data_IF_258542776026
#
_entry.id   IF_258542776026
#
_cell.length_a   1.000
_cell.length_b   1.000
_cell.length_c   1.000
_cell.angle_alpha   90.00
_cell.angle_beta   90.00
_cell.angle_gamma   90.00
#
_symmetry.space_group_name_H-M   'P 1'
#
loop_
_entity.id
_entity.type
_entity.pdbx_description
1 polymer ?
#
# COMPACT_ATOMS: atom_id res chain seq x y z
N UNK A 1 23.63 -3.95 -10.18
CA UNK A 1 22.94 -3.33 -11.60
C UNK A 1 21.57 -2.73 -11.00
N UNK A 2 21.37 -1.80 -9.91
CA UNK A 2 20.19 -1.52 -9.89
C UNK A 2 20.82 0.36 -8.82
N UNK A 3 21.99 0.82 -9.14
CA UNK A 3 22.91 1.66 -8.26
C UNK A 3 22.11 2.97 -8.75
N UNK A 4 22.49 3.19 -10.24
CA UNK A 4 21.42 4.70 -10.39
C UNK A 4 19.97 4.56 -10.24
N UNK A 5 19.03 3.62 -9.94
CA UNK A 5 17.71 3.80 -9.27
C UNK A 5 17.84 3.90 -8.15
N UNK A 6 18.60 3.42 -6.88
CA UNK A 6 18.57 4.18 -5.56
C UNK A 6 19.26 5.06 -5.21
N UNK A 7 20.24 6.11 -6.07
CA UNK A 7 20.93 7.42 -6.53
C UNK A 7 20.08 8.26 -6.17
N UNK A 8 18.90 7.83 -7.74
CA UNK A 8 17.76 8.86 -7.75
C UNK A 8 16.81 8.96 -6.90
N UNK A 9 16.70 7.63 -6.19
CA UNK A 9 15.58 7.63 -5.22
C UNK A 9 16.69 8.52 -3.69
N UNK A 10 17.51 8.96 -3.82
CA UNK A 10 18.30 9.18 -2.60
C UNK A 10 17.90 10.83 -2.71
N UNK A 11 18.25 11.35 -4.00
CA UNK A 11 18.22 12.53 -4.51
C UNK A 11 16.63 13.00 -4.09
N UNK A 12 15.88 12.74 -4.49
CA UNK A 12 14.51 12.60 -4.93
C UNK A 12 14.31 12.77 -3.07
N UNK A 13 14.58 12.41 -2.16
CA UNK A 13 14.35 12.05 -0.97
C UNK A 13 14.59 13.35 -0.08
N UNK A 14 15.79 13.63 -0.88
CA UNK A 14 16.80 14.78 -0.05
C UNK A 14 17.83 14.11 0.94
N UNK A 15 18.30 13.23 0.55
CA UNK A 15 18.91 12.27 1.36
C UNK A 15 20.67 12.32 0.60
N UNK A 16 20.52 13.11 -0.44
CA UNK A 16 21.79 13.20 -1.38
C UNK A 16 21.51 14.24 -2.21
N UNK A 17 22.64 14.86 -2.77
CA UNK A 17 22.16 16.23 -3.47
C UNK A 17 22.76 15.90 -5.29
N UNK A 18 23.65 14.93 -5.23
CA UNK A 18 24.43 14.59 -6.27
C UNK A 18 24.63 12.82 -6.37
N UNK A 19 24.53 12.48 -7.66
CA UNK A 19 24.88 11.33 -8.54
C UNK A 19 26.20 10.87 -7.87
N UNK A 20 26.70 9.94 -7.14
CA UNK A 20 28.12 9.15 -7.33
C UNK A 20 29.30 9.56 -8.48
N UNK A 21 28.69 9.18 -9.64
CA UNK A 21 29.13 9.44 -10.89
C UNK A 21 28.69 9.58 -11.84
N UNK A 22 29.14 9.91 -13.20
CA UNK A 22 28.55 9.73 -14.60
C UNK A 22 27.80 8.26 -14.63
N UNK A 23 26.63 8.36 -15.24
CA UNK A 23 26.30 6.97 -15.60
C UNK A 23 26.00 7.36 -17.28
N UNK A 24 26.58 6.29 -17.71
CA UNK A 24 26.26 5.79 -18.95
C UNK A 24 24.87 5.91 -19.47
N UNK A 25 24.47 6.16 -20.62
CA UNK A 25 23.63 5.91 -21.66
C UNK A 25 22.84 4.29 -21.50
N UNK A 26 23.06 3.31 -21.17
CA UNK A 26 22.80 2.41 -21.10
C UNK A 26 22.44 2.04 -19.45
N UNK A 27 23.09 2.49 -18.64
CA UNK A 27 22.42 2.87 -17.56
C UNK A 27 21.29 3.42 -16.78
N UNK A 28 21.53 4.62 -17.48
CA UNK A 28 20.52 5.27 -17.25
C UNK A 28 18.47 4.81 -18.12
N UNK A 29 18.88 4.05 -19.75
CA UNK A 29 18.11 3.12 -19.82
C UNK A 29 17.46 2.44 -18.74
N UNK A 30 18.16 1.70 -18.53
CA UNK A 30 17.82 0.33 -17.69
C UNK A 30 17.17 0.77 -15.99
N UNK A 31 17.47 1.72 -15.62
CA UNK A 31 17.50 2.73 -14.36
C UNK A 31 15.64 3.20 -14.93
N UNK A 32 15.36 3.83 -16.00
CA UNK A 32 14.31 3.97 -16.70
C UNK A 32 13.25 3.01 -16.77
N UNK A 33 13.54 1.63 -17.33
CA UNK A 33 12.55 0.84 -17.52
C UNK A 33 11.85 0.05 -16.12
N UNK A 34 13.54 0.04 -15.10
CA UNK A 34 13.20 -0.30 -13.97
C UNK A 34 11.95 0.53 -12.95
N UNK A 35 12.50 1.54 -13.32
CA UNK A 35 11.54 2.54 -12.56
C UNK A 35 10.38 3.17 -13.01
N UNK A 36 9.78 3.38 -13.95
CA UNK A 36 8.80 3.55 -15.16
C UNK A 36 7.20 3.30 -14.21
N UNK A 37 7.19 1.71 -14.25
CA UNK A 37 5.84 1.51 -13.34
C UNK A 37 5.78 1.71 -12.19
N UNK A 38 6.77 1.86 -11.28
CA UNK A 38 6.46 1.80 -9.68
C UNK A 38 7.01 3.26 -9.25
N UNK A 39 8.16 3.84 -9.52
CA UNK A 39 8.45 5.18 -9.13
C UNK A 39 9.30 6.22 -9.78
N UNK A 40 8.71 5.53 -11.10
CA UNK A 40 9.11 6.69 -12.01
C UNK A 40 9.12 8.02 -12.04
N UNK A 41 8.25 8.53 -11.78
CA UNK A 41 7.89 10.12 -11.51
C UNK A 41 8.92 10.44 -10.18
N UNK A 42 8.77 9.74 -8.97
CA UNK A 42 9.76 9.89 -7.98
C UNK A 42 11.04 10.30 -8.16
N UNK A 43 11.37 9.24 -8.93
CA UNK A 43 13.13 9.56 -9.80
C UNK A 43 12.81 10.86 -10.39
N UNK A 44 12.12 10.99 -11.07
CA UNK A 44 12.32 12.43 -12.48
C UNK A 44 11.99 13.72 -10.66
N UNK A 45 11.88 13.59 -9.99
CA UNK A 45 11.75 14.75 -9.05
C UNK A 45 13.03 14.84 -8.25
N UNK A 46 14.25 13.61 -8.63
CA UNK A 46 15.42 13.84 -8.49
C UNK A 46 16.21 14.30 -9.64
N UNK A 47 15.77 14.50 -10.89
CA UNK A 47 16.33 14.67 -12.13
C UNK A 47 15.99 15.75 -12.31
N UNK A 48 15.36 16.59 -11.56
CA UNK A 48 14.85 18.18 -11.89
C UNK A 48 15.86 18.75 -11.01
N UNK A 49 16.35 18.16 -9.86
CA UNK A 49 17.23 18.90 -9.06
C UNK A 49 18.36 18.56 -9.26
N UNK A 50 19.19 17.47 -10.23
CA UNK A 50 20.68 17.44 -10.63
C UNK A 50 20.79 18.42 -11.73
N UNK A 51 22.54 18.76 -11.74
CA UNK A 51 22.72 19.34 -12.51
C UNK A 51 23.11 19.43 -14.01
N UNK A 52 23.10 20.00 -15.13
CA UNK A 52 22.71 19.40 -16.59
C UNK A 52 23.76 18.44 -16.80
N UNK A 53 25.64 18.12 -16.08
CA UNK A 53 26.06 17.27 -16.71
C UNK A 53 25.42 15.87 -15.89
N UNK A 54 24.77 15.84 -14.87
CA UNK A 54 24.23 14.85 -14.33
C UNK A 54 23.01 14.08 -14.57
N UNK A 55 22.40 14.78 -15.75
CA UNK A 55 21.02 14.33 -16.25
C UNK A 55 21.02 13.11 -17.43
N UNK A 56 20.13 12.61 -17.78
CA UNK A 56 19.67 11.79 -18.13
C UNK A 56 20.15 12.57 -19.92
N UNK A 57 20.67 11.81 -21.39
CA UNK A 57 20.18 12.19 -22.30
C UNK A 57 18.83 12.61 -23.09
N UNK A 58 19.04 13.90 -23.74
CA UNK A 58 18.15 14.56 -23.77
C UNK A 58 16.52 13.64 -24.21
N UNK A 59 17.00 12.73 -25.36
CA UNK A 59 15.79 11.60 -25.85
C UNK A 59 15.05 10.93 -24.50
N UNK A 60 16.13 10.92 -23.65
CA UNK A 60 15.57 9.72 -22.39
C UNK A 60 14.81 10.97 -21.42
N UNK A 61 15.57 11.94 -21.32
CA UNK A 61 14.75 13.30 -19.90
C UNK A 61 13.37 13.44 -20.91
N UNK A 62 13.05 13.57 -21.77
CA UNK A 62 12.06 13.71 -22.28
C UNK A 62 10.79 12.73 -22.19
N UNK A 63 11.41 11.37 -22.15
CA UNK A 63 10.49 10.54 -21.72
C UNK A 63 10.05 10.42 -20.00
N UNK A 64 11.22 10.82 -19.25
CA UNK A 64 11.33 10.71 -17.59
C UNK A 64 10.06 12.10 -17.45
N UNK A 65 10.45 13.43 -18.48
CA UNK A 65 9.58 14.48 -18.51
C UNK A 65 7.65 13.95 -18.54
N UNK A 66 7.22 13.37 -19.58
CA UNK A 66 6.12 12.88 -20.17
C UNK A 66 5.61 12.18 -18.92
N UNK A 67 6.57 11.04 -18.38
CA UNK A 67 5.89 10.38 -17.42
C UNK A 67 5.71 11.34 -16.39
N UNK A 68 6.40 11.82 -15.52
CA UNK A 68 6.38 12.80 -14.56
C UNK A 68 5.13 13.60 -14.82
N UNK A 69 4.56 14.29 -15.90
CA UNK A 69 3.85 15.36 -16.51
C UNK A 69 2.15 14.51 -16.53
N UNK A 70 2.31 12.96 -16.88
CA UNK A 70 1.14 12.44 -16.91
C UNK A 70 0.70 12.13 -15.65
N UNK A 71 2.02 12.06 -14.52
CA UNK A 71 1.21 11.60 -13.31
C UNK A 71 1.10 12.51 -12.56
N UNK A 72 1.59 13.74 -12.98
CA UNK A 72 0.51 15.38 -12.02
C UNK A 72 -0.51 15.77 -12.71
N UNK A 73 -0.83 15.37 -13.62
CA UNK A 73 -2.04 15.66 -14.32
C UNK A 73 -3.08 14.49 -13.74
N UNK A 74 -2.59 13.33 -13.24
CA UNK A 74 -3.76 11.82 -12.98
C UNK A 74 -3.86 12.35 -11.64
N UNK A 75 -2.81 12.93 -11.01
CA UNK A 75 -3.05 13.00 -9.20
C UNK A 75 -4.22 14.40 -9.63
N UNK A 76 -3.90 15.42 -10.30
CA UNK A 76 -4.91 16.60 -10.19
C UNK A 76 -6.20 15.66 -10.52
N UNK A 77 -6.48 14.84 -10.99
CA UNK A 77 -7.85 14.27 -11.81
C UNK A 77 -8.48 13.56 -10.55
N UNK A 78 -7.58 12.92 -10.03
CA UNK A 78 -7.47 12.14 -8.94
C UNK A 78 -8.17 12.69 -7.72
N UNK A 79 -7.70 13.94 -7.33
CA UNK A 79 -7.91 14.79 -6.31
C UNK A 79 -9.72 15.31 -6.56
N UNK A 80 -9.75 15.52 -7.80
CA UNK A 80 -10.75 15.76 -7.93
C UNK A 80 -11.95 14.95 -7.52
N UNK A 81 -11.79 13.49 -8.22
CA UNK A 81 -12.34 12.52 -7.71
C UNK A 81 -13.03 12.47 -6.70
N UNK A 82 -11.71 12.35 -5.97
CA UNK A 82 -11.76 12.09 -4.13
C UNK A 82 -12.62 13.09 -3.42
N UNK A 83 -12.54 14.82 -4.26
CA UNK A 83 -12.98 15.61 -3.15
C UNK A 83 -14.73 15.46 -3.53
N UNK A 84 -15.12 15.15 -4.78
CA UNK A 84 -16.35 15.29 -5.06
C UNK A 84 -17.20 13.39 -4.49
N UNK A 85 -16.16 12.73 -4.30
CA UNK A 85 -16.72 11.79 -3.54
C UNK A 85 -16.70 11.79 -1.64
N UNK A 86 -16.08 12.46 -1.12
CA UNK A 86 -15.89 12.98 -0.34
C UNK A 86 -17.20 14.14 0.15
N UNK A 87 -17.45 14.64 -0.51
CA UNK A 87 -18.36 16.05 -0.65
C UNK A 87 -20.26 15.40 -0.54
N UNK A 88 -20.17 14.15 -1.76
CA UNK A 88 -21.08 13.22 -1.74
C UNK A 88 -21.35 12.67 -0.32
N UNK A 89 -20.67 11.66 0.43
CA UNK A 89 -20.97 11.21 1.43
C UNK A 89 -20.94 11.99 2.72
N UNK A 90 -20.53 13.12 2.68
CA UNK A 90 -21.03 14.33 3.53
C UNK A 90 -22.75 14.16 3.79
N UNK A 91 -23.47 14.45 2.36
CA UNK A 91 -24.74 14.30 2.58
C UNK A 91 -25.47 13.62 3.14
N UNK A 92 -24.84 12.22 2.93
CA UNK A 92 -25.63 11.12 3.83
C UNK A 92 -24.74 11.03 5.33
N UNK A 93 -24.12 11.96 6.00
CA UNK A 93 -23.98 11.80 7.19
C UNK A 93 -23.16 11.12 7.28
N UNK A 94 -21.99 10.20 6.41
CA UNK A 94 -20.84 9.58 6.99
C UNK A 94 -20.07 10.49 6.42
N UNK A 95 -18.71 10.20 7.27
CA UNK A 95 -17.25 10.69 7.13
C UNK A 95 -16.56 9.11 5.72
N UNK A 96 -15.36 9.86 5.63
CA UNK A 96 -14.78 9.15 4.64
C UNK A 96 -13.16 9.17 5.09
N UNK A 97 -12.76 7.71 5.56
CA UNK A 97 -11.58 7.65 6.00
C UNK A 97 -10.54 6.87 4.61
N UNK A 98 -9.48 7.69 4.73
CA UNK A 98 -8.63 7.23 3.78
C UNK A 98 -7.44 5.59 3.87
N UNK A 99 -7.46 4.93 3.75
CA UNK A 99 -6.79 4.26 3.90
C UNK A 99 -5.11 3.87 3.43
N UNK A 100 -5.43 4.51 2.32
CA UNK A 100 -3.62 4.57 1.91
C UNK A 100 -3.81 5.38 0.77
N UNK A 101 -3.10 5.47 -0.42
CA UNK A 101 -3.35 6.53 -1.76
C UNK A 101 -2.83 7.77 -1.52
N UNK A 102 -3.80 8.60 -1.18
CA UNK A 102 -3.92 10.13 -1.64
C UNK A 102 -3.43 10.56 0.06
N UNK A 103 -3.40 9.77 0.92
CA UNK A 103 -2.96 9.97 2.38
C UNK A 103 -1.53 10.13 2.36
N UNK A 104 -1.03 9.20 2.10
CA UNK A 104 0.52 8.59 2.08
C UNK A 104 0.96 9.73 1.25
N UNK A 105 0.71 10.14 0.07
CA UNK A 105 1.35 11.21 -0.97
C UNK A 105 1.47 12.73 -0.25
N UNK A 106 0.61 12.80 1.17
CA UNK A 106 1.10 14.22 1.24
C UNK A 106 2.60 14.09 2.27
N UNK A 107 3.24 12.72 2.58
CA UNK A 107 3.91 12.93 3.36
C UNK A 107 5.36 12.85 2.35
N UNK A 108 5.23 12.54 1.13
CA UNK A 108 6.39 12.96 -0.24
C UNK A 108 6.89 14.37 -0.39
N UNK A 109 8.05 14.26 -0.38
CA UNK A 109 8.72 15.80 -1.11
C UNK A 109 7.79 16.75 -2.35
N UNK A 110 7.15 16.12 -2.88
CA UNK A 110 6.81 16.27 -4.12
C UNK A 110 5.00 14.95 -3.82
N UNK A 111 4.14 15.69 -3.60
CA UNK A 111 2.83 14.23 -3.72
C UNK A 111 2.34 14.06 -4.94
N UNK A 112 1.98 15.31 -5.68
CA UNK A 112 1.49 14.33 -7.09
C UNK A 112 2.63 13.79 -7.62
N UNK A 113 3.90 13.21 -7.67
CA UNK A 113 4.97 12.37 -8.25
C UNK A 113 4.88 10.90 -7.73
N UNK A 114 4.03 10.57 -6.35
CA UNK A 114 4.13 9.77 -6.15
C UNK A 114 2.57 9.06 -6.74
N UNK A 115 3.46 7.55 -7.74
CA UNK A 115 1.87 7.05 -8.48
C UNK A 115 0.40 6.38 -7.57
N UNK A 116 -0.38 7.69 -7.72
CA UNK A 116 -1.60 7.13 -7.46
C UNK A 116 -2.30 5.72 -8.31
N UNK A 117 -3.15 5.47 -7.53
CA UNK A 117 -3.91 3.88 -7.85
C UNK A 117 -5.39 4.03 -7.59
N UNK A 118 -6.01 3.07 -7.10
CA UNK A 118 -7.19 2.80 -6.26
C UNK A 118 -7.63 3.92 -4.89
N UNK A 119 -8.97 4.61 -5.08
CA UNK A 119 -8.91 5.19 -3.93
C UNK A 119 -9.71 4.12 -3.26
N UNK A 120 -8.89 3.74 -1.93
CA UNK A 120 -9.34 3.01 -0.92
C UNK A 120 -10.11 3.87 0.31
N UNK A 121 -11.31 3.29 0.98
CA UNK A 121 -12.31 3.89 1.77
C UNK A 121 -12.38 3.08 2.41
N UNK A 122 -12.47 3.59 3.66
CA UNK A 122 -13.41 2.66 5.07
C UNK A 122 -14.92 4.15 5.47
N UNK A 123 -15.80 3.72 5.61
CA UNK A 123 -17.13 4.82 5.48
C UNK A 123 -17.52 4.44 7.21
N UNK A 124 -17.26 5.39 7.63
CA UNK A 124 -17.74 5.97 8.93
C UNK A 124 -19.26 6.71 9.10
N UNK A 125 -20.06 6.50 9.90
CA UNK A 125 -20.75 7.33 10.44
C UNK A 125 -20.42 8.10 11.20
N UNK A 126 -21.65 9.59 10.44
CA UNK A 126 -20.85 11.01 11.79
C UNK A 126 -21.52 10.83 12.66
N UNK A 127 -22.63 10.04 13.32
CA UNK A 127 -23.13 10.01 14.39
C UNK A 127 -23.52 8.42 14.86
N UNK A 128 -23.79 8.14 16.28
CA UNK A 128 -24.48 6.56 16.47
C UNK A 128 -22.75 6.02 16.47
N UNK A 129 -23.30 4.54 16.97
CA UNK A 129 -21.95 3.79 17.45
C UNK A 129 -21.74 3.25 15.86
N UNK A 130 -20.07 2.94 16.28
CA UNK A 130 -19.46 2.16 15.22
C UNK A 130 -20.23 0.98 14.76
N UNK A 131 -20.45 -0.28 14.09
CA UNK A 131 -21.15 -1.29 13.97
C UNK A 131 -20.49 -1.66 12.84
N UNK A 132 -19.44 -2.83 12.75
CA UNK A 132 -18.30 -3.90 11.33
C UNK A 132 -19.41 -4.80 10.50
N UNK A 133 -21.19 -4.20 10.76
CA UNK A 133 -22.10 -5.45 10.02
C UNK A 133 -22.06 -4.76 8.39
N UNK A 134 -21.11 -3.77 7.64
CA UNK A 134 -21.55 -3.26 6.53
C UNK A 134 -22.16 -2.50 6.30
N UNK A 135 -23.68 -2.14 6.89
CA UNK A 135 -24.41 -1.35 6.81
C UNK A 135 -24.51 -0.06 6.40
N UNK A 136 -23.34 0.61 7.08
CA UNK A 136 -22.69 1.87 6.62
C UNK A 136 -22.64 1.83 5.33
N UNK A 137 -21.43 0.92 4.80
CA UNK A 137 -20.94 0.99 3.26
C UNK A 137 -22.40 0.49 2.16
N UNK A 138 -23.45 -0.33 2.96
CA UNK A 138 -23.94 -1.20 2.04
C UNK A 138 -25.24 0.57 1.44
N UNK A 139 -25.53 1.12 2.47
CA UNK A 139 -26.34 2.28 2.37
C UNK A 139 -25.90 3.36 1.31
N UNK A 140 -24.30 3.39 1.39
CA UNK A 140 -23.56 4.72 0.67
C UNK A 140 -23.19 3.60 -0.76
N UNK A 141 -23.01 2.80 -0.91
CA UNK A 141 -22.91 2.05 -2.28
C UNK A 141 -24.38 2.32 -2.96
N UNK A 142 -25.67 1.77 -2.11
CA UNK A 142 -26.76 2.22 -3.09
C UNK A 142 -27.23 3.52 -3.32
N UNK A 143 -26.82 4.54 -2.35
CA UNK A 143 -26.69 6.08 -2.37
C UNK A 143 -26.17 6.44 -4.04
N UNK A 144 -24.99 5.69 -4.02
CA UNK A 144 -23.78 5.93 -5.29
C UNK A 144 -24.53 5.47 -6.57
N UNK A 145 -25.26 4.23 -6.46
CA UNK A 145 -26.28 3.57 -7.51
C UNK A 145 -27.40 4.23 -7.77
N UNK A 146 -27.69 4.88 -6.90
CA UNK A 146 -29.22 5.44 -6.80
C UNK A 146 -29.23 6.83 -7.50
N UNK A 147 -28.07 7.44 -7.11
CA UNK A 147 -27.91 9.14 -7.25
C UNK A 147 -26.97 9.58 -8.73
N UNK A 148 -26.01 8.67 -8.54
CA UNK A 148 -24.96 8.47 -10.22
C UNK A 148 -25.30 7.55 -11.18
N UNK A 149 -25.92 6.78 -11.03
CA UNK A 149 -26.47 5.49 -11.92
C UNK A 149 -24.91 4.66 -12.44
N UNK A 150 -24.24 4.62 -11.48
CA UNK A 150 -22.76 3.92 -11.27
C UNK A 150 -23.10 2.21 -10.59
N UNK A 151 -22.78 1.49 -11.42
CA UNK A 151 -22.75 -0.04 -11.35
C UNK A 151 -21.50 -0.08 -9.95
N UNK A 152 -22.62 -1.46 -8.73
CA UNK A 152 -21.21 -1.08 -7.84
C UNK A 152 -21.09 -2.91 -8.11
N UNK A 153 -19.64 -3.39 -8.49
CA UNK A 153 -19.23 -4.46 -8.07
C UNK A 153 -19.17 -4.96 -6.53
N UNK A 154 -19.70 -6.18 -6.05
CA UNK A 154 -19.88 -6.96 -5.03
C UNK A 154 -18.98 -8.21 -4.68
N UNK A 155 -18.56 -8.82 -5.57
CA UNK A 155 -17.61 -10.17 -5.87
C UNK A 155 -16.76 -10.17 -4.78
N UNK A 156 -16.17 -9.11 -4.11
CA UNK A 156 -15.20 -9.65 -3.23
C UNK A 156 -15.88 -9.06 -1.94
N UNK A 157 -15.54 -10.09 -0.80
CA UNK A 157 -16.19 -10.22 0.69
C UNK A 157 -15.13 -8.29 1.57
N UNK A 158 -14.45 -8.60 1.36
CA UNK A 158 -13.69 -7.02 1.73
C UNK A 158 -13.84 -6.04 1.48
N UNK A 159 -14.43 -5.45 0.18
CA UNK A 159 -14.76 -4.73 -0.31
C UNK A 159 -15.60 -4.75 -1.42
N UNK A 160 -16.34 -3.50 -1.98
CA UNK A 160 -17.02 -3.46 -2.85
C UNK A 160 -16.63 -2.39 -3.45
N UNK A 161 -16.90 -2.23 -4.68
CA UNK A 161 -15.60 -1.50 -6.03
C UNK A 161 -16.57 -0.78 -7.02
N UNK A 162 -16.18 0.67 -7.30
CA UNK A 162 -16.76 1.26 -8.60
C UNK A 162 -15.63 1.89 -9.29
N UNK A 163 -16.15 2.40 -10.61
CA UNK A 163 -15.43 3.54 -11.13
C UNK A 163 -15.94 4.81 -11.10
N UNK A 164 -15.52 5.53 -11.19
CA UNK A 164 -16.14 7.54 -11.33
C UNK A 164 -14.77 7.98 -12.16
N UNK A 165 -15.24 8.41 -13.30
CA UNK A 165 -14.23 9.03 -14.18
C UNK A 165 -13.15 7.80 -14.44
N UNK A 166 -13.02 7.17 -14.66
CA UNK A 166 -11.60 6.10 -14.73
C UNK A 166 -11.07 5.81 -13.83
N UNK A 167 -11.05 6.75 -12.36
CA UNK A 167 -10.61 6.36 -11.19
C UNK A 167 -11.31 5.02 -9.96
N UNK A 168 -10.49 4.15 -10.18
CA UNK A 168 -11.23 2.85 -9.18
C UNK A 168 -11.37 3.15 -7.59
N UNK A 169 -12.92 2.87 -7.40
CA UNK A 169 -13.06 3.37 -5.50
C UNK A 169 -13.36 1.99 -5.23
N UNK A 170 -12.36 1.56 -4.21
CA UNK A 170 -12.87 0.27 -3.48
C UNK A 170 -13.35 0.66 -1.96
N UNK A 171 -14.46 0.58 -1.52
CA UNK A 171 -14.91 0.64 -0.33
C UNK A 171 -15.05 -0.40 0.45
N UNK A 172 -14.24 -0.50 1.53
CA UNK A 172 -13.81 -1.77 2.32
C UNK A 172 -14.98 -2.18 3.55
N UNK A 173 -15.49 -3.25 3.70
CA UNK A 173 -16.16 -3.68 5.14
C UNK A 173 -14.64 -3.84 5.91
N UNK A 174 -13.44 -4.47 5.76
CA UNK A 174 -12.54 -4.63 6.63
C UNK A 174 -10.99 -4.34 6.03
N UNK A 175 -10.41 -4.02 6.93
CA UNK A 175 -9.14 -2.96 6.69
C UNK A 175 -8.14 -4.22 5.41
N UNK A 176 -7.91 -5.34 6.46
CA UNK A 176 -7.27 -6.77 6.06
C UNK A 176 -8.00 -7.50 4.92
N UNK A 177 -7.29 -8.71 4.52
CA UNK A 177 -8.52 -9.90 3.85
C UNK A 177 -8.41 -10.85 4.87
N UNK A 178 -9.56 -10.78 5.38
CA UNK A 178 -9.83 -12.26 6.69
C UNK A 178 -10.11 -13.56 6.44
N UNK A 179 -10.02 -13.26 5.40
CA UNK A 179 -11.00 -14.61 5.08
C UNK A 179 -9.68 -15.99 4.25
N UNK A 180 -8.78 -15.66 4.43
CA UNK A 180 -7.13 -16.52 3.82
C UNK A 180 -6.29 -16.81 4.85
N UNK A 181 -6.68 -15.79 6.08
CA UNK A 181 -5.80 -16.00 7.19
C UNK A 181 -6.16 -15.69 8.47
N UNK A 182 -6.18 -16.88 9.54
CA UNK A 182 -6.18 -16.75 10.95
C UNK A 182 -5.71 -15.69 11.40
N UNK A 183 -4.47 -15.69 11.56
CA UNK A 183 -3.71 -13.93 11.45
C UNK A 183 -4.11 -12.94 11.53
N UNK A 184 -4.70 -12.66 9.99
CA UNK A 184 -5.22 -11.60 9.75
C UNK A 184 -6.93 -11.16 10.56
N UNK A 185 -7.28 -12.29 10.66
CA UNK A 185 -8.18 -11.96 11.68
C UNK A 185 -8.04 -11.14 13.17
N UNK A 186 -6.72 -11.89 13.34
CA UNK A 186 -6.55 -11.37 14.83
C UNK A 186 -5.66 -9.14 14.70
N UNK A 187 -5.63 -9.76 13.29
CA UNK A 187 -4.86 -8.26 13.00
C UNK A 187 -5.50 -7.24 12.81
N UNK A 188 -6.85 -7.71 12.09
CA UNK A 188 -7.94 -6.66 11.89
C UNK A 188 -8.52 -6.30 13.17
N UNK A 189 -8.45 -7.54 14.63
CA UNK A 189 -9.17 -7.12 15.70
C UNK A 189 -8.39 -6.32 16.53
N UNK A 190 -6.70 -6.24 16.14
CA UNK A 190 -6.05 -4.70 16.49
C UNK A 190 -6.42 -3.65 16.27
N UNK A 191 -6.45 -3.03 14.50
CA UNK A 191 -7.10 -2.36 13.79
C UNK A 191 -8.52 -1.46 14.28
N UNK A 192 -9.88 -2.67 14.64
CA UNK A 192 -10.91 -2.27 15.32
C UNK A 192 -10.47 -1.56 16.07
N UNK A 193 -10.18 -2.39 16.85
CA UNK A 193 -9.53 -2.01 19.07
C UNK A 193 -9.03 -0.19 18.52
N UNK A 194 -8.17 0.11 18.06
CA UNK A 194 -7.80 1.17 17.90
C UNK A 194 -9.20 2.41 17.08
N UNK A 195 -9.72 2.14 16.62
CA UNK A 195 -10.45 3.16 15.61
C UNK A 195 -11.68 3.16 16.78
N UNK A 196 -11.98 2.61 17.81
CA UNK A 196 -13.06 2.67 19.28
C UNK A 196 -12.44 2.82 20.14
N UNK A 197 -13.27 3.64 20.87
CA UNK A 197 -12.88 3.87 22.38
C UNK A 197 -13.89 2.74 23.09
N UNK A 198 -13.39 1.94 24.23
CA UNK A 198 -14.09 0.63 24.75
C UNK A 198 -15.04 1.87 25.53
N UNK A 199 -16.09 2.02 25.64
CA UNK A 199 -17.09 2.47 26.61
C UNK A 199 -17.20 1.58 28.05
N UNK A 200 -17.71 1.68 29.05
CA UNK A 200 -18.67 0.61 30.03
C UNK A 200 -19.81 0.71 29.41
N UNK A 201 -20.73 1.13 28.49
CA UNK A 201 -21.60 0.83 27.42
C UNK A 201 -21.13 -0.06 26.08
N UNK A 202 -22.03 -1.15 25.77
CA UNK A 202 -21.66 -2.01 24.68
C UNK A 202 -21.43 -1.09 22.98
N UNK A 203 -21.92 0.28 23.35
CA UNK A 203 -21.83 1.48 22.29
C UNK A 203 -20.00 1.52 22.32
N UNK A 204 -19.56 0.86 20.63
CA UNK A 204 -18.46 1.41 20.08
C UNK A 204 -18.41 2.93 19.69
N UNK A 205 -17.91 3.99 20.27
CA UNK A 205 -18.04 5.46 19.82
C UNK A 205 -16.18 5.12 19.06
N UNK A 206 -16.43 6.08 18.13
CA UNK A 206 -15.38 6.47 17.51
C UNK A 206 -14.34 7.27 18.20
N UNK A 207 -12.73 6.33 18.54
CA UNK A 207 -11.91 7.31 19.34
C UNK A 207 -12.08 8.22 18.24
N UNK A 208 -11.70 9.82 19.43
CA UNK A 208 -12.31 11.00 18.54
C UNK A 208 -10.25 11.48 18.43
N UNK A 209 -9.49 10.81 18.72
CA UNK A 209 -7.74 10.86 18.33
C UNK A 209 -7.74 10.28 17.21
N UNK A 210 -8.61 9.23 16.43
CA UNK A 210 -8.25 8.02 15.49
C UNK A 210 -8.23 8.76 14.26
N UNK A 211 -9.38 10.29 13.75
CA UNK A 211 -9.14 10.55 12.66
C UNK A 211 -8.60 12.05 12.40
N UNK A 212 -7.63 11.77 11.56
CA UNK A 212 -6.88 13.27 11.44
C UNK A 212 -7.52 13.72 10.15
N UNK A 213 -7.76 15.08 10.66
CA UNK A 213 -7.88 16.24 8.82
C UNK A 213 -7.61 15.81 7.70
N UNK A 214 -7.97 15.97 6.35
CA UNK A 214 -6.94 16.06 5.41
C UNK A 214 -7.34 17.05 4.86
N UNK A 215 -6.24 17.48 4.18
CA UNK A 215 -6.56 19.10 2.69
C UNK A 215 -7.82 18.52 2.32
N UNK A 216 -8.54 17.74 1.86
CA UNK A 216 -9.95 17.69 1.00
C UNK A 216 -10.36 17.50 2.14
N UNK A 217 -11.98 18.09 2.39
CA UNK A 217 -12.69 18.49 3.02
C UNK A 217 -13.79 16.99 3.58
N UNK A 218 -14.34 16.71 4.58
CA UNK A 218 -14.78 15.59 4.66
C UNK A 218 -13.88 13.83 4.34
N UNK A 219 -12.86 14.25 4.12
CA UNK A 219 -11.52 12.92 3.88
C UNK A 219 -10.84 13.03 5.05
N UNK A 220 -10.45 11.60 5.89
CA UNK A 220 -9.87 11.68 6.90
C UNK A 220 -8.95 10.64 6.78
N UNK A 221 -7.95 11.10 7.48
CA UNK A 221 -6.31 9.98 8.11
C UNK A 221 -6.25 8.93 8.82
N UNK A 222 -6.00 7.86 9.04
CA UNK A 222 -6.29 7.48 10.35
C UNK A 222 -5.14 7.39 11.22
N UNK A 223 -4.99 7.73 12.77
CA UNK A 223 -3.80 8.07 13.33
C UNK A 223 -2.81 7.32 12.86
N UNK A 224 -1.43 7.58 13.45
CA UNK A 224 0.06 7.07 13.05
C UNK A 224 0.44 5.74 14.03
N UNK A 225 0.02 5.66 14.46
CA UNK A 225 -0.22 4.13 15.23
C UNK A 225 -0.97 3.09 14.75
N UNK A 226 -2.14 3.45 13.93
CA UNK A 226 -2.94 2.39 13.29
C UNK A 226 -2.66 2.36 11.86
N UNK A 227 -2.15 3.21 11.34
CA UNK A 227 -1.60 3.25 10.03
C UNK A 227 -0.28 2.53 9.93
N UNK A 228 0.68 2.85 10.71
CA UNK A 228 2.10 1.59 10.80
C UNK A 228 1.36 0.13 10.95
N UNK A 229 0.48 0.21 11.48
CA UNK A 229 0.30 -1.23 11.61
C UNK A 229 -0.49 -1.91 10.58
N UNK A 230 -1.29 -0.87 9.51
CA UNK A 230 -2.11 -1.14 8.41
C UNK A 230 -1.28 -1.08 7.27
N UNK A 231 -0.58 -0.26 6.94
CA UNK A 231 0.48 -0.50 6.00
C UNK A 231 1.58 -1.21 5.76
N UNK A 232 2.19 -1.65 7.15
CA UNK A 232 3.17 -2.64 6.87
C UNK A 232 2.38 -4.37 6.84
N UNK A 233 1.56 -4.34 7.46
CA UNK A 233 0.31 -5.56 7.09
C UNK A 233 -0.15 -5.74 6.02
N UNK A 234 -0.18 -4.97 5.53
CA UNK A 234 -1.10 -4.74 4.07
C UNK A 234 0.23 -4.72 2.61
N UNK A 235 1.45 -4.01 2.91
CA UNK A 235 2.50 -4.45 2.45
C UNK A 235 3.11 -6.27 2.37
N UNK A 236 2.57 -6.82 3.45
CA UNK A 236 3.07 -7.97 3.71
C UNK A 236 1.99 -8.49 2.78
N UNK A 237 0.68 -8.67 3.07
CA UNK A 237 0.12 -9.66 2.35
C UNK A 237 0.27 -9.71 1.02
N UNK A 238 0.43 -8.42 -0.53
CA UNK A 238 1.06 -8.35 -1.01
C UNK A 238 2.67 -8.84 -1.21
N UNK A 239 3.59 -9.28 -0.46
CA UNK A 239 4.63 -9.71 -0.50
C UNK A 239 4.35 -11.31 -0.64
N UNK A 240 3.85 -11.77 0.46
CA UNK A 240 3.34 -12.87 0.76
C UNK A 240 2.61 -13.55 -0.41
N UNK A 241 1.36 -12.86 -1.06
CA UNK A 241 0.56 -13.10 -2.20
C UNK A 241 1.21 -13.64 -3.35
N UNK A 242 1.83 -12.17 -3.33
CA UNK A 242 2.86 -11.68 -5.29
C UNK A 242 4.13 -11.46 -5.00
N UNK A 243 4.24 -10.21 -5.12
CA UNK A 243 4.99 -9.38 -4.40
C UNK A 243 5.22 -7.58 -4.21
N UNK A 244 5.88 -7.17 -3.16
CA UNK A 244 5.99 -5.70 -2.96
C UNK A 244 6.91 -5.47 -4.44
N UNK A 245 6.54 -3.71 -4.08
CA UNK A 245 6.98 -3.06 -4.92
C UNK A 245 7.80 -1.95 -4.65
N UNK A 246 9.09 -1.53 -5.08
CA UNK A 246 10.10 0.19 -4.47
C UNK A 246 9.16 1.15 -4.02
N UNK A 247 7.84 1.51 -4.72
CA UNK A 247 6.82 2.17 -3.77
C UNK A 247 6.14 1.72 -2.45
N UNK A 248 6.23 0.57 -2.00
CA UNK A 248 5.72 0.31 -0.91
C UNK A 248 6.50 0.30 0.27
N UNK A 249 7.92 0.14 -0.77
CA UNK A 249 9.42 0.13 0.50
C UNK A 249 8.99 1.72 0.87
N UNK A 250 9.30 2.71 -0.27
CA UNK A 250 9.07 4.18 -0.24
C UNK A 250 7.88 4.38 0.84
N UNK A 251 6.83 3.83 0.55
CA UNK A 251 5.65 4.41 1.40
C UNK A 251 5.64 4.32 2.54
N UNK A 252 6.50 3.08 3.21
CA UNK A 252 7.03 2.61 4.43
C UNK A 252 7.84 3.52 5.15
N UNK A 253 8.75 3.79 4.21
CA UNK A 253 10.00 4.42 4.84
C UNK A 253 9.49 5.69 4.61
N UNK A 254 9.01 6.49 4.03
CA UNK A 254 9.02 8.16 4.29
C UNK A 254 7.70 8.20 5.19
N UNK A 255 6.73 7.37 5.37
CA UNK A 255 5.55 7.38 6.31
C UNK A 255 6.16 7.42 7.55
N UNK A 256 7.29 6.22 8.25
CA UNK A 256 7.71 6.09 9.19
C UNK A 256 8.79 7.32 9.61
N UNK A 257 9.48 7.90 8.40
CA UNK A 257 10.04 8.96 8.91
C UNK A 257 9.31 10.59 8.84
N UNK A 258 8.08 10.58 8.56
CA UNK A 258 7.08 11.68 8.54
C UNK A 258 6.46 11.69 10.33
N UNK A 259 6.02 10.01 10.62
CA UNK A 259 4.89 10.35 11.85
C UNK A 259 5.81 9.24 12.96
N UNK A 260 6.70 9.45 12.80
CA UNK A 260 8.08 8.14 14.02
C UNK A 260 7.56 8.66 15.76
N UNK A 261 7.65 9.81 15.56
CA UNK A 261 7.05 10.55 16.90
C UNK A 261 5.73 10.61 17.58
N UNK A 262 4.90 10.28 16.67
CA UNK A 262 3.29 10.03 16.80
C UNK A 262 3.10 8.30 16.90
N UNK A 263 3.76 7.65 17.02
CA UNK A 263 3.35 5.75 16.57
C UNK A 263 3.81 5.46 18.24
N UNK A 264 2.73 4.66 18.89
CA UNK A 264 3.27 4.05 19.96
C UNK A 264 4.24 2.96 19.42
N UNK A 265 5.14 2.97 19.38
CA UNK A 265 5.88 2.21 19.14
C UNK A 265 6.28 1.09 19.87
N UNK A 266 5.84 1.29 21.33
CA UNK A 266 6.39 -0.18 22.59
C UNK A 266 4.74 -0.63 22.00
N UNK A 267 3.53 -0.70 21.97
CA UNK A 267 2.12 -1.19 21.26
C UNK A 267 2.57 -1.84 20.11
N UNK A 268 2.92 -1.00 19.00
CA UNK A 268 3.59 -1.32 17.45
C UNK A 268 4.44 -2.44 16.95
N UNK A 269 5.57 -2.58 17.88
CA UNK A 269 6.19 -3.53 18.32
C UNK A 269 5.92 -5.06 18.57
N UNK A 270 4.81 -5.05 19.76
CA UNK A 270 4.57 -5.84 20.43
C UNK A 270 3.42 -6.58 19.67
N UNK A 271 2.62 -5.93 18.93
CA UNK A 271 1.62 -6.57 17.43
C UNK A 271 2.84 -7.16 16.24
N UNK A 272 3.75 -6.47 15.82
CA UNK A 272 4.73 -6.68 14.84
C UNK A 272 5.56 -8.36 15.61
N UNK A 273 5.74 -8.59 16.68
CA UNK A 273 6.32 -9.62 17.23
C UNK A 273 4.93 -10.69 17.13
N UNK A 274 4.11 -10.49 17.82
CA UNK A 274 2.91 -11.40 18.14
C UNK A 274 2.24 -11.84 16.50
N UNK A 275 2.30 -11.32 15.84
CA UNK A 275 2.19 -11.45 14.54
C UNK A 275 3.25 -12.11 13.53
N UNK A 276 3.92 -11.88 14.14
CA UNK A 276 5.59 -12.32 13.05
C UNK A 276 6.19 -11.50 11.81
N UNK A 277 5.60 -10.02 11.88
CA UNK A 277 5.72 -9.13 11.31
C UNK A 277 7.03 -8.75 11.47
N UNK A 278 8.33 -8.58 12.78
CA UNK A 278 9.37 -8.16 12.93
C UNK A 278 10.21 -8.15 11.84
N UNK A 279 10.39 -9.34 11.43
CA UNK A 279 11.92 -10.01 9.90
C UNK A 279 11.51 -8.89 8.78
N UNK A 280 9.66 -8.81 8.42
CA UNK A 280 9.48 -8.27 7.28
C UNK A 280 9.53 -6.60 7.52
N UNK A 281 9.39 -5.80 8.90
CA UNK A 281 9.73 -4.60 9.63
C UNK A 281 11.17 -4.53 9.25
N UNK A 282 12.28 -5.18 10.21
CA UNK A 282 13.41 -5.06 9.78
C UNK A 282 14.19 -4.87 8.35
N UNK A 283 13.65 -6.21 7.60
CA UNK A 283 14.07 -6.13 5.98
C UNK A 283 13.71 -4.76 5.25
N UNK A 284 12.63 -3.92 5.87
CA UNK A 284 11.31 -3.05 5.15
C UNK A 284 12.84 -1.97 5.38
N UNK A 285 12.97 -1.66 7.00
CA UNK A 285 13.97 -0.67 7.73
C UNK A 285 15.24 -0.74 7.10
N UNK A 286 15.98 -1.94 6.88
CA UNK A 286 17.32 -2.36 6.59
C UNK A 286 17.44 -1.33 5.01
N UNK A 287 16.15 -1.79 3.64
CA UNK A 287 16.50 -0.88 2.87
C UNK A 287 16.34 0.35 3.01
N UNK A 288 15.31 1.02 3.34
CA UNK A 288 15.10 2.44 3.66
C UNK A 288 16.64 2.87 4.15
N UNK A 289 17.62 2.13 5.24
CA UNK A 289 18.86 3.10 5.81
C UNK A 289 19.78 3.29 4.84
N UNK A 290 19.47 1.48 4.67
CA UNK A 290 21.26 0.90 3.26
C UNK A 290 21.19 1.85 2.25
N UNK A 291 20.11 1.59 1.79
CA UNK A 291 19.88 2.30 0.21
C UNK A 291 19.46 3.22 -0.40
N UNK A 292 18.62 3.86 0.38
CA UNK A 292 17.46 4.91 0.56
C UNK A 292 18.63 6.30 1.34
N UNK A 293 19.52 5.53 2.07
CA UNK A 293 20.03 6.75 3.28
C UNK A 293 18.94 7.33 3.89
N UNK A 294 17.88 6.78 4.63
CA UNK A 294 17.44 7.57 5.45
C UNK A 294 17.76 7.40 6.62
N UNK A 295 17.51 8.23 7.60
CA UNK A 295 17.93 8.24 8.81
C UNK A 295 17.37 6.82 10.10
N UNK A 296 18.04 5.62 10.65
CA UNK A 296 17.57 4.92 11.11
C UNK A 296 17.03 5.19 12.42
N UNK A 297 16.94 6.52 12.90
CA UNK A 297 16.30 6.69 14.24
C UNK A 297 14.58 6.86 13.90
N UNK A 298 14.26 6.98 12.67
CA UNK A 298 12.64 6.91 12.34
C UNK A 298 12.19 5.39 12.56
N UNK A 299 13.12 4.19 12.48
CA UNK A 299 13.05 3.20 12.66
C UNK A 299 13.09 2.37 13.58
N UNK A 300 12.32 2.69 14.84
CA UNK A 300 12.81 2.67 16.10
C UNK A 300 12.39 0.75 16.38
N UNK A 301 13.80 0.30 17.22
CA UNK A 301 13.82 -1.03 17.27
C UNK A 301 14.02 -1.89 16.64
N UNK A 302 14.38 -1.45 15.29
CA UNK A 302 14.28 -1.82 14.00
C UNK A 302 16.26 -2.60 14.28
N UNK A 303 16.12 -3.80 13.75
CA UNK A 303 17.37 -4.18 14.20
C UNK A 303 18.26 -4.77 12.31
N UNK A 304 18.85 -4.03 11.70
CA UNK A 304 19.66 -4.44 10.47
C UNK A 304 19.61 -5.63 10.43
N UNK A 305 19.06 -6.24 8.96
CA UNK A 305 18.84 -7.42 8.47
C UNK A 305 19.28 -6.85 7.00
N UNK A 306 20.61 -7.08 6.42
CA UNK A 306 21.27 -7.41 5.33
C UNK A 306 20.59 -8.28 4.38
N UNK A 307 21.12 -9.60 4.87
CA UNK A 307 20.92 -10.85 4.59
C UNK A 307 18.98 -10.64 3.92
N UNK A 308 17.67 -9.83 4.84
CA UNK A 308 17.08 -10.15 4.62
C UNK A 308 16.35 -9.26 3.44
N UNK A 309 16.66 -7.80 3.79
CA UNK A 309 16.68 -6.95 2.79
C UNK A 309 17.59 -7.35 1.31
N UNK A 310 18.41 -7.64 1.19
CA UNK A 310 19.22 -8.60 0.20
C UNK A 310 18.16 -9.54 -0.51
N UNK A 311 16.91 -10.04 0.41
CA UNK A 311 16.11 -11.12 -0.50
C UNK A 311 15.39 -10.55 -0.72
N UNK A 312 14.38 -9.25 -0.06
CA UNK A 312 13.51 -8.81 -0.39
C UNK A 312 13.87 -7.84 -1.63
N UNK A 313 14.56 -7.30 -2.09
CA UNK A 313 15.23 -6.43 -2.91
C UNK A 313 15.08 -7.52 -4.09
N UNK A 314 15.92 -8.75 -4.27
CA UNK A 314 16.03 -9.99 -4.94
C UNK A 314 14.35 -9.53 -5.65
N UNK A 315 13.56 -10.06 -4.61
CA UNK A 315 12.11 -10.24 -5.44
C UNK A 315 11.31 -9.52 -5.89
N UNK A 316 11.56 -7.95 -5.55
CA UNK A 316 11.05 -6.85 -6.20
C UNK A 316 11.41 -7.02 -7.28
N UNK A 317 12.63 -6.97 -7.73
CA UNK A 317 13.73 -6.69 -9.34
C UNK A 317 13.65 -8.01 -9.81
N UNK A 318 12.77 -9.24 -9.54
CA UNK A 318 12.91 -10.52 -10.38
C UNK A 318 11.19 -10.48 -11.20
N UNK A 319 11.51 -10.56 -12.33
CA UNK A 319 10.75 -10.42 -13.70
C UNK A 319 9.78 -11.71 -12.88
N UNK A 320 8.80 -10.86 -12.31
CA UNK A 320 7.78 -12.08 -12.01
C UNK A 320 7.04 -12.77 -13.41
N UNK A 321 6.86 -13.52 -13.68
CA UNK A 321 5.86 -14.29 -15.42
C UNK A 321 4.54 -14.69 -14.25
N UNK A 322 3.62 -13.63 -14.37
CA UNK A 322 2.94 -13.96 -14.10
C UNK A 322 2.77 -15.48 -14.66
N UNK A 323 1.78 -16.52 -13.67
CA UNK A 323 1.41 -17.37 -14.81
C UNK A 323 -0.19 -16.76 -15.81
N UNK A 324 0.10 -17.27 -17.16
CA UNK A 324 -0.61 -16.39 -17.86
C UNK A 324 -2.35 -16.54 -17.72
N UNK A 325 -2.45 -15.70 -16.84
CA UNK A 325 -3.98 -15.84 -16.30
C UNK A 325 -4.94 -14.86 -16.61
N UNK A 326 -5.73 -14.38 -18.20
CA UNK A 326 -6.58 -14.18 -17.70
C UNK A 326 -7.47 -15.28 -17.97
N UNK A 327 -8.66 -14.75 -17.33
CA UNK A 327 -9.80 -15.10 -17.04
C UNK A 327 -10.16 -16.66 -18.09
N UNK A 328 -10.05 -16.13 -18.90
CA UNK A 328 -10.23 -17.28 -20.44
C UNK A 328 -8.99 -18.54 -20.25
N UNK A 329 -7.92 -18.14 -19.55
CA UNK A 329 -6.59 -19.17 -19.57
C UNK A 329 -6.96 -19.88 -18.35
N UNK A 330 -7.54 -19.21 -17.21
CA UNK A 330 -7.60 -19.77 -16.21
C UNK A 330 -9.31 -20.66 -16.52
N UNK A 331 -10.18 -20.86 -16.68
CA UNK A 331 -11.35 -21.51 -17.05
C UNK A 331 -10.53 -22.38 -18.24
N UNK A 332 -9.80 -22.59 -19.20
CA UNK A 332 -9.52 -23.92 -19.58
C UNK A 332 -8.48 -24.38 -18.92
N UNK A 333 -8.20 -24.24 -17.50
CA UNK A 333 -7.01 -25.00 -17.15
C UNK A 333 -7.79 -26.47 -16.18
N UNK A 334 -7.24 -27.13 -16.03
CA UNK A 334 -8.28 -28.15 -15.51
C UNK A 334 -7.37 -27.93 -13.89
N UNK A 335 -8.73 -27.82 -13.00
CA UNK A 335 -8.39 -27.81 -11.09
C UNK A 335 -7.36 -28.55 -11.01
N UNK A 336 -7.21 -29.63 -11.20
CA UNK A 336 -6.13 -30.54 -10.88
C UNK A 336 -4.47 -29.40 -11.37
N UNK A 337 -4.26 -29.19 -12.64
CA UNK A 337 -3.39 -28.34 -12.72
C UNK A 337 -3.28 -27.03 -12.41
N UNK A 338 -3.96 -26.31 -12.31
CA UNK A 338 -3.80 -25.35 -11.50
C UNK A 338 -3.95 -24.97 -10.02
N UNK A 339 -4.21 -26.46 -9.34
CA UNK A 339 -3.98 -26.25 -8.07
C UNK A 339 -2.71 -27.04 -7.67
N UNK A 340 -1.87 -28.04 -8.36
CA UNK A 340 -0.41 -27.75 -8.84
C UNK A 340 0.45 -26.71 -8.96
N UNK A 341 0.14 -25.76 -9.59
CA UNK A 341 1.05 -24.59 -10.05
C UNK A 341 0.83 -23.50 -9.08
N UNK A 342 -0.67 -23.19 -7.99
CA UNK A 342 -0.49 -22.47 -6.70
C UNK A 342 0.07 -23.28 -5.66
N UNK A 343 0.48 -24.47 -5.47
CA UNK A 343 0.46 -25.42 -4.90
C UNK A 343 2.63 -25.23 -4.68
N UNK A 344 3.07 -24.95 -5.98
CA UNK A 344 4.63 -24.89 -6.35
C UNK A 344 4.63 -23.14 -5.94
N UNK A 345 3.90 -22.47 -6.25
CA UNK A 345 4.12 -20.97 -6.44
C UNK A 345 4.15 -20.88 -4.46
N UNK A 346 2.87 -21.35 -4.39
CA UNK A 346 3.12 -20.99 -1.94
C UNK A 346 4.63 -21.74 -2.00
N UNK A 347 4.68 -23.35 -2.78
CA UNK A 347 6.15 -23.77 -2.29
C UNK A 347 7.24 -22.86 -1.78
N UNK A 348 7.11 -21.87 -3.30
CA UNK A 348 8.66 -21.22 -3.47
C UNK A 348 8.30 -19.89 -2.71
N UNK A 349 7.37 -19.52 -2.30
CA UNK A 349 7.19 -18.28 -1.32
C UNK A 349 6.85 -18.45 -0.16
N UNK A 350 7.03 -19.72 0.60
CA UNK A 350 6.63 -19.72 2.13
C UNK A 350 7.70 -19.47 2.92
N UNK A 351 8.89 -18.99 2.53
CA UNK A 351 9.62 -17.63 3.25
C UNK A 351 8.75 -16.67 3.32
N UNK A 352 8.26 -16.00 2.81
CA UNK A 352 7.24 -14.16 2.84
C UNK A 352 6.18 -14.91 3.91
N UNK A 353 5.51 -15.68 3.49
CA UNK A 353 3.98 -16.24 4.24
C UNK A 353 5.05 -16.05 5.84
N UNK A 354 6.14 -17.02 6.12
CA UNK A 354 6.96 -16.92 7.55
C UNK A 354 6.98 -15.47 8.33
N UNK A 355 6.90 -14.58 7.33
CA UNK A 355 7.84 -13.08 7.61
C UNK A 355 6.48 -12.29 8.01
N UNK A 356 5.15 -12.77 7.75
CA UNK A 356 4.20 -11.90 8.12
C UNK A 356 2.80 -12.76 8.76
N UNK A 357 2.77 -13.95 8.21
CA UNK A 357 2.03 -14.40 9.13
C UNK A 357 2.06 -15.32 10.22
N UNK A 358 1.91 -15.17 11.27
CA UNK A 358 1.94 -16.39 12.62
C UNK A 358 0.82 -17.24 12.17
N UNK A 359 1.48 -18.00 11.65
CA UNK A 359 -0.13 -19.62 11.47
C UNK A 359 1.35 -20.52 11.27
N UNK A 360 0.74 -21.52 11.26
CA UNK A 360 1.06 -23.39 10.72
C UNK A 360 1.15 -23.01 9.22
N UNK A 361 2.22 -23.58 8.56
CA UNK A 361 2.60 -23.53 7.10
C UNK A 361 1.17 -24.28 6.90
N UNK A 362 0.70 -25.64 7.16
CA UNK A 362 -0.05 -26.13 6.62
C UNK A 362 -0.91 -25.75 6.79
N UNK A 363 -1.91 -24.56 7.88
CA UNK A 363 -2.88 -24.25 7.84
C UNK A 363 -2.78 -23.00 7.01
N UNK A 364 -1.93 -22.53 6.77
CA UNK A 364 -1.72 -21.47 5.45
C UNK A 364 -1.91 -21.92 4.24
N UNK A 365 -1.54 -23.09 4.12
CA UNK A 365 -2.10 -23.67 2.60
C UNK A 365 -3.72 -24.37 2.69
N UNK A 366 -3.87 -24.74 3.66
CA UNK A 366 -4.80 -25.43 3.70
C UNK A 366 -6.54 -23.96 3.38
N UNK A 367 -5.83 -23.01 4.30
CA UNK A 367 -7.03 -21.82 3.91
C UNK A 367 -7.12 -20.91 2.71
N UNK A 368 -6.04 -21.42 1.77
CA UNK A 368 -5.53 -20.91 0.24
C UNK A 368 -6.25 -22.36 -0.32
N UNK A 369 -6.31 -23.04 0.04
CA UNK A 369 -7.15 -24.40 -0.73
C UNK A 369 -8.70 -24.55 -0.99
N UNK A 370 -9.05 -24.38 0.58
CA UNK A 370 -10.68 -24.14 0.56
C UNK A 370 -11.24 -23.53 0.45
N UNK A 371 -10.87 -21.94 0.20
CA UNK A 371 -11.58 -21.00 0.02
C UNK A 371 -12.05 -21.17 -1.89
N UNK A 372 -11.49 -22.08 -2.71
CA UNK A 372 -11.90 -21.88 -3.54
C UNK A 372 -12.98 -23.34 -3.39
N UNK A 373 -12.86 -24.37 -2.95
CA UNK A 373 -14.47 -25.03 -2.33
C UNK A 373 -15.66 -24.27 -2.12
N UNK A 374 -15.64 -23.34 -2.17
CA UNK A 374 -17.18 -22.80 -1.46
C UNK A 374 -17.53 -21.70 -2.45
N UNK A 375 -16.17 -21.17 -3.02
CA UNK A 375 -16.74 -20.30 -4.55
C UNK A 375 -16.60 -21.02 -5.70
#
# INVERSE_FOLDING_TARGET
MYQLLFELLQVALGNSEHLSRKFTVSQWNQAYIQAKEQVGAVCFGAIEKLSPEERPPSDLLMQWIALAESQRQYYQHYKKVLASLASFYRQYGVKMLLLKGYGLSLDYPVPELRPAGDIDIYLIPESGPICYDGIVKEYADQAVECCWGIEIGREYKKHSHFLIDGVVVENHDTFIDTDKHKSNLRFQSYLENLLVEKTNSNDNKLNENFLLESPVPNCYLPSATWNALFLLRHAGEHFATEKITLRHVLDLGIFFQSHSSEIDWDFVLQVYEKENMIDFYNAISTICTRFLWMNGGYFYGAIDREDLANKVLRDIFTEYKPLPMSNEALSKMSIIHYGVVKSLRWWKNRWKYKMVYNENILESFWGLAVNRLNN
#
